data_IF_950484094118
#
_entry.id   IF_950484094118
#
_cell.length_a   1.000
_cell.length_b   1.000
_cell.length_c   1.000
_cell.angle_alpha   90.00
_cell.angle_beta   90.00
_cell.angle_gamma   90.00
#
_symmetry.space_group_name_H-M   'P 1'
#
loop_
_entity.id
_entity.type
_entity.pdbx_description
1 polymer ?
#
# COMPACT_ATOMS: atom_id res chain seq x y z
N UNK A 1 3.98 -47.28 4.33
CA UNK A 1 2.39 -47.34 3.15
C UNK A 1 3.12 -45.86 2.11
N UNK A 2 2.69 -46.24 0.70
CA UNK A 2 2.68 -45.59 -0.23
C UNK A 2 1.85 -45.51 -1.31
N UNK A 3 0.76 -44.38 -0.92
CA UNK A 3 -0.47 -44.06 -2.39
C UNK A 3 -0.75 -42.88 -1.07
N UNK A 4 -1.08 -41.39 -1.87
CA UNK A 4 -1.21 -41.72 -3.42
C UNK A 4 -0.96 -40.78 -4.07
N UNK A 5 -0.68 -40.25 -5.10
CA UNK A 5 -1.12 -40.75 -6.74
C UNK A 5 -0.24 -40.26 -7.35
N UNK A 6 -0.26 -41.23 -8.92
CA UNK A 6 0.81 -40.62 -9.81
C UNK A 6 -0.02 -41.03 -11.19
N UNK A 7 -1.15 -41.44 -11.76
CA UNK A 7 -2.55 -41.43 -12.37
C UNK A 7 -3.31 -40.42 -12.85
N UNK A 8 -3.07 -39.14 -13.32
CA UNK A 8 -3.79 -38.80 -14.57
C UNK A 8 -2.26 -36.85 -14.66
N UNK A 9 -1.29 -37.02 -14.98
CA UNK A 9 -1.43 -35.61 -15.39
C UNK A 9 -0.84 -35.62 -16.70
N UNK A 10 -2.09 -35.70 -17.10
CA UNK A 10 -2.56 -35.30 -18.94
C UNK A 10 -1.10 -34.43 -19.75
N UNK A 11 -0.53 -34.61 -20.69
CA UNK A 11 0.82 -33.44 -21.48
C UNK A 11 0.34 -31.85 -21.19
N UNK A 12 -0.94 -32.24 -21.19
CA UNK A 12 -1.63 -30.85 -21.16
C UNK A 12 -1.32 -29.79 -20.00
N UNK A 13 -1.51 -30.72 -19.19
CA UNK A 13 -1.83 -30.02 -17.40
C UNK A 13 -0.64 -30.09 -16.58
N UNK A 14 0.76 -30.09 -17.52
CA UNK A 14 1.59 -30.76 -17.22
C UNK A 14 2.08 -29.22 -17.68
N UNK A 15 2.07 -28.72 -18.89
CA UNK A 15 2.30 -27.58 -20.07
C UNK A 15 1.47 -26.49 -19.07
N UNK A 16 0.02 -26.68 -18.96
CA UNK A 16 -0.02 -25.44 -18.02
C UNK A 16 0.35 -25.35 -16.84
N UNK A 17 0.93 -26.07 -15.99
CA UNK A 17 1.56 -26.13 -15.07
C UNK A 17 3.24 -25.61 -15.11
N UNK A 18 3.62 -25.45 -15.86
CA UNK A 18 4.96 -25.28 -16.25
C UNK A 18 4.96 -23.50 -16.78
N UNK A 19 3.47 -23.27 -17.08
CA UNK A 19 3.31 -21.95 -17.90
C UNK A 19 3.34 -20.61 -16.98
N UNK A 20 2.09 -21.67 -15.93
CA UNK A 20 1.73 -21.00 -14.91
C UNK A 20 2.81 -20.57 -14.08
N UNK A 21 4.12 -21.31 -13.84
CA UNK A 21 5.27 -21.16 -13.03
C UNK A 21 5.99 -20.16 -13.73
N UNK A 22 6.41 -20.79 -14.66
CA UNK A 22 7.23 -19.32 -15.85
C UNK A 22 6.44 -17.87 -15.45
N UNK A 23 5.08 -17.88 -15.53
CA UNK A 23 4.25 -16.27 -15.16
C UNK A 23 4.00 -16.20 -14.22
N UNK A 24 4.50 -16.93 -13.14
CA UNK A 24 4.40 -16.47 -11.19
C UNK A 24 6.02 -15.91 -11.36
N UNK A 25 7.08 -16.81 -12.50
CA UNK A 25 8.20 -16.02 -11.94
C UNK A 25 8.35 -14.72 -12.36
N UNK A 26 8.16 -14.69 -13.44
CA UNK A 26 8.13 -13.24 -14.01
C UNK A 26 7.12 -11.99 -13.56
N UNK A 27 6.42 -12.18 -12.91
CA UNK A 27 5.37 -11.50 -11.80
C UNK A 27 6.08 -11.10 -10.55
N UNK A 28 6.81 -12.29 -10.12
CA UNK A 28 7.70 -12.07 -9.20
C UNK A 28 9.06 -10.87 -9.49
N UNK A 29 9.65 -11.32 -10.45
CA UNK A 29 10.62 -10.45 -10.96
C UNK A 29 10.01 -8.90 -10.99
N UNK A 30 9.05 -8.75 -11.82
CA UNK A 30 8.53 -7.40 -12.19
C UNK A 30 8.36 -6.90 -10.30
N UNK A 31 7.42 -7.53 -9.57
CA UNK A 31 7.18 -6.92 -7.97
C UNK A 31 8.57 -6.66 -7.53
N UNK A 32 9.44 -7.42 -7.50
CA UNK A 32 10.59 -7.38 -6.96
C UNK A 32 11.65 -5.60 -7.75
N UNK A 33 11.71 -5.67 -8.82
CA UNK A 33 11.97 -5.02 -9.88
C UNK A 33 11.12 -3.52 -9.47
N UNK A 34 9.91 -3.22 -8.89
CA UNK A 34 9.66 -1.91 -9.00
C UNK A 34 9.75 -1.85 -7.54
N UNK A 35 9.59 -2.82 -6.43
CA UNK A 35 9.84 -2.33 -4.76
C UNK A 35 11.50 -1.89 -4.50
N UNK A 36 12.89 -2.48 -6.22
CA UNK A 36 13.83 -2.15 -6.13
C UNK A 36 13.70 -0.41 -6.20
N UNK A 37 12.94 -0.11 -7.35
CA UNK A 37 12.45 0.89 -7.92
C UNK A 37 12.49 2.43 -6.11
N UNK A 38 11.31 1.39 -5.96
CA UNK A 38 10.29 2.16 -5.09
C UNK A 38 11.50 2.69 -3.07
N UNK A 39 11.85 1.65 -3.34
CA UNK A 39 12.64 1.42 -2.02
C UNK A 39 14.19 2.58 -1.90
N UNK A 40 14.62 2.92 -2.88
CA UNK A 40 15.39 3.67 -2.87
C UNK A 40 16.99 3.01 -2.70
N UNK A 41 16.76 1.74 -3.18
CA UNK A 41 18.36 0.90 -2.65
C UNK A 41 18.64 0.79 -1.21
N UNK A 42 18.83 1.36 -0.09
CA UNK A 42 19.13 2.04 0.75
C UNK A 42 18.71 0.73 1.88
N UNK A 43 16.98 0.87 1.64
CA UNK A 43 16.53 -0.08 2.41
C UNK A 43 16.73 -1.81 2.45
N UNK A 44 17.10 -2.22 1.01
CA UNK A 44 17.55 -3.31 0.13
C UNK A 44 18.88 -4.11 1.11
N UNK A 45 19.66 -3.17 1.80
CA UNK A 45 20.91 -3.75 1.71
C UNK A 45 21.21 -3.56 3.19
N UNK A 46 20.02 -3.34 4.14
CA UNK A 46 20.54 -3.43 5.48
C UNK A 46 19.34 -4.55 6.36
N UNK A 47 18.79 -5.91 5.51
CA UNK A 47 18.27 -6.53 6.16
C UNK A 47 16.80 -6.19 7.00
N UNK A 48 16.60 -7.07 7.14
CA UNK A 48 15.13 -6.63 8.41
C UNK A 48 15.77 -6.74 10.09
N UNK A 49 17.19 -5.88 10.05
CA UNK A 49 17.56 -5.35 10.66
C UNK A 49 17.32 -3.83 11.49
N UNK A 50 16.15 -4.04 12.06
CA UNK A 50 15.68 -3.13 13.16
C UNK A 50 16.72 -2.51 13.91
N UNK A 51 18.12 -1.52 12.91
CA UNK A 51 19.21 -1.07 13.72
C UNK A 51 18.89 0.41 14.52
N UNK A 52 19.51 1.26 15.39
CA UNK A 52 19.29 2.35 15.62
C UNK A 52 19.32 3.26 14.34
N UNK A 53 19.91 2.89 13.44
CA UNK A 53 20.09 3.69 12.31
C UNK A 53 18.68 3.76 11.63
N UNK A 54 17.87 2.50 11.17
CA UNK A 54 16.64 3.11 10.79
C UNK A 54 15.61 3.62 12.03
N UNK A 55 15.63 3.25 12.87
CA UNK A 55 14.60 3.66 14.07
C UNK A 55 15.17 5.42 14.18
N UNK A 56 16.53 6.07 13.85
CA UNK A 56 16.80 7.40 13.53
C UNK A 56 16.86 8.10 12.18
N UNK A 57 16.77 7.24 11.14
CA UNK A 57 16.52 8.16 9.65
C UNK A 57 14.64 8.21 9.16
N UNK A 58 14.00 6.64 9.88
CA UNK A 58 12.46 6.95 10.32
C UNK A 58 11.77 8.23 11.11
N UNK A 59 12.52 8.50 12.27
CA UNK A 59 12.24 9.40 13.10
C UNK A 59 12.57 10.48 12.46
N UNK A 60 13.72 10.49 11.84
CA UNK A 60 13.58 11.96 11.39
C UNK A 60 13.01 11.92 9.90
N UNK A 61 12.40 11.28 9.15
CA UNK A 61 11.66 11.16 8.85
C UNK A 61 10.34 11.86 9.35
N UNK A 62 9.64 11.00 9.76
CA UNK A 62 8.28 11.42 10.83
C UNK A 62 8.30 12.68 11.18
N UNK A 63 9.33 13.03 11.65
CA UNK A 63 9.59 14.81 12.82
C UNK A 63 9.71 16.03 10.95
N UNK A 64 10.25 15.19 9.71
CA UNK A 64 9.96 16.48 8.32
C UNK A 64 8.69 16.29 7.86
N UNK A 65 8.07 15.12 8.11
CA UNK A 65 7.16 15.09 7.20
C UNK A 65 5.22 15.31 8.75
N UNK A 66 5.35 15.18 9.26
CA UNK A 66 4.62 16.27 10.68
C UNK A 66 4.57 17.52 10.71
N UNK A 67 3.15 17.39 10.16
CA UNK A 67 2.31 18.90 10.24
C UNK A 67 2.34 19.09 11.47
N UNK A 68 3.28 19.86 12.21
CA UNK A 68 3.19 20.59 13.43
C UNK A 68 2.29 21.75 14.23
N UNK A 69 2.07 22.32 12.53
CA UNK A 69 1.25 23.47 12.66
C UNK A 69 0.33 23.56 11.33
N UNK A 70 -0.83 24.20 11.30
CA UNK A 70 -2.14 24.45 10.42
C UNK A 70 -2.20 25.71 10.50
N UNK A 71 -2.81 26.64 9.39
CA UNK A 71 -3.50 28.05 9.46
C UNK A 71 -4.65 27.70 8.43
N UNK A 72 -5.87 28.12 9.04
CA UNK A 72 -7.06 28.48 8.39
C UNK A 72 -7.00 29.40 7.51
N UNK A 73 -7.98 29.37 6.39
CA UNK A 73 -8.80 30.65 6.10
C UNK A 73 -9.50 31.39 6.61
N UNK A 74 -9.55 31.57 8.00
CA UNK A 74 -10.08 32.46 9.11
C UNK A 74 -8.11 32.79 9.56
N UNK A 75 -7.33 32.41 9.26
CA UNK A 75 -6.28 33.15 9.45
C UNK A 75 -5.40 32.49 11.22
N UNK A 76 -6.04 31.72 11.48
CA UNK A 76 -5.99 31.02 13.27
C UNK A 76 -5.26 30.10 12.73
N UNK A 77 -4.49 30.01 13.73
CA UNK A 77 -2.99 28.83 13.95
C UNK A 77 -3.59 27.54 14.62
N UNK A 78 -3.70 26.24 14.30
CA UNK A 78 -3.72 25.05 15.21
C UNK A 78 -2.14 24.68 15.43
N UNK A 79 -2.10 24.29 16.25
CA UNK A 79 -0.50 24.16 16.83
C UNK A 79 -0.59 22.70 17.90
N UNK A 80 -0.07 21.76 17.59
CA UNK A 80 0.16 20.41 18.52
C UNK A 80 -0.65 19.43 17.18
N UNK A 81 -0.44 17.91 17.71
CA UNK A 81 -0.99 16.81 16.73
C UNK A 81 -2.65 16.69 16.59
N UNK A 82 -2.84 16.83 17.82
CA UNK A 82 -4.62 16.66 18.14
C UNK A 82 -5.00 17.92 17.59
N UNK A 83 -4.80 19.07 17.47
CA UNK A 83 -5.47 20.49 17.18
C UNK A 83 -4.80 20.09 15.53
N UNK A 84 -4.20 19.74 14.85
CA UNK A 84 -4.21 19.61 13.50
C UNK A 84 -5.14 18.39 12.81
N UNK A 85 -5.23 17.44 13.61
CA UNK A 85 -5.70 16.03 13.12
C UNK A 85 -7.35 16.71 13.35
N UNK A 86 -7.86 17.55 14.56
CA UNK A 86 -9.33 17.97 14.24
C UNK A 86 -9.73 18.29 13.50
N UNK A 87 -8.64 19.73 13.03
CA UNK A 87 -9.08 20.86 12.13
C UNK A 87 -8.78 20.10 10.39
N UNK A 88 -7.86 19.20 10.29
CA UNK A 88 -8.69 18.08 9.09
C UNK A 88 -9.03 17.00 9.17
N UNK A 89 -9.61 16.53 10.37
CA UNK A 89 -10.96 15.47 10.29
C UNK A 89 -12.15 16.19 9.93
N UNK A 90 -12.26 17.99 10.64
CA UNK A 90 -13.58 18.61 10.88
C UNK A 90 -13.50 18.71 8.68
N UNK A 91 -12.07 19.46 8.32
CA UNK A 91 -12.39 20.02 6.95
C UNK A 91 -12.76 18.99 5.82
N UNK A 92 -12.20 17.26 5.56
CA UNK A 92 -12.50 16.63 5.23
C UNK A 92 -13.94 15.65 5.66
N UNK A 93 -13.90 15.65 6.64
CA UNK A 93 -15.92 15.43 6.89
C UNK A 93 -16.27 16.36 6.22
N UNK A 94 -16.31 17.45 6.21
CA UNK A 94 -17.35 18.53 5.52
C UNK A 94 -17.19 18.50 4.42
N UNK A 95 -15.94 17.84 3.52
CA UNK A 95 -15.72 18.22 2.10
C UNK A 95 -16.44 16.69 1.77
N UNK A 96 -16.04 16.02 2.24
CA UNK A 96 -17.37 14.68 1.44
C UNK A 96 -18.25 14.29 1.62
N UNK A 97 -19.37 14.89 3.05
CA UNK A 97 -20.28 14.83 3.28
C UNK A 97 -21.07 15.97 2.34
N UNK A 98 -20.52 17.14 2.07
CA UNK A 98 -21.42 18.07 1.58
C UNK A 98 -21.34 17.63 0.16
N UNK A 99 -20.99 16.51 -0.78
CA UNK A 99 -20.62 16.35 -2.20
C UNK A 99 -22.10 14.68 -2.43
N UNK A 100 -22.51 14.25 -1.34
CA UNK A 100 -23.60 13.11 -1.43
C UNK A 100 -25.02 13.88 -1.57
N UNK A 101 -25.69 13.78 -2.59
CA UNK A 101 -26.52 14.13 -3.01
C UNK A 101 -27.17 12.31 -2.40
N UNK A 102 -28.71 12.45 -2.01
CA UNK A 102 -29.01 11.42 -1.69
C UNK A 102 -29.25 9.99 -2.61
N UNK A 103 -29.32 10.24 -3.52
CA UNK A 103 -29.51 9.37 -4.84
C UNK A 103 -28.22 8.71 -5.58
N UNK A 104 -26.69 8.15 -4.67
CA UNK A 104 -25.84 7.77 -5.42
C UNK A 104 -25.14 5.87 -4.69
N UNK A 105 -26.59 5.11 -4.42
CA UNK A 105 -26.20 4.03 -4.41
C UNK A 105 -25.99 3.34 -5.59
N UNK A 106 -25.22 3.53 -6.32
CA UNK A 106 -24.53 3.02 -7.73
C UNK A 106 -23.89 1.95 -7.38
N UNK A 107 -24.51 0.93 -7.94
CA UNK A 107 -23.80 -0.28 -7.90
C UNK A 107 -22.69 -0.58 -7.72
N UNK A 108 -21.69 -1.11 -7.02
CA UNK A 108 -20.59 -1.44 -7.09
C UNK A 108 -21.10 -3.70 -7.74
N UNK A 109 -21.32 -3.74 -8.96
CA UNK A 109 -21.48 -3.98 -9.80
C UNK A 109 -20.86 -3.84 -11.54
N UNK A 110 -20.13 -4.57 -12.02
CA UNK A 110 -19.82 -4.86 -13.41
C UNK A 110 -18.26 -3.75 -13.72
N UNK A 111 -17.41 -3.72 -13.19
CA UNK A 111 -16.18 -4.06 -14.36
C UNK A 111 -16.26 -5.54 -14.57
N UNK A 112 -16.97 -5.65 -15.84
CA UNK A 112 -16.53 -6.57 -16.87
C UNK A 112 -15.10 -6.18 -17.37
N UNK A 113 -13.96 -7.41 -18.29
CA UNK A 113 -12.95 -7.09 -19.02
C UNK A 113 -13.02 -6.36 -19.95
#
# INVERSE_FOLDING_TARGET
MKVLDSSTSSPSVLDQKQKLEEELAELEENEENYWKQISRADWLTGGDKNTNFFHRKATARWKRNTIWKLRDDLGRWYVGQDQVFDCMYTYYSKLFTARVPPESTLEMNSVQR
#
